data_IF_455370791571
#
_entry.id   IF_455370791571
#
_cell.length_a   1.000
_cell.length_b   1.000
_cell.length_c   1.000
_cell.angle_alpha   90.00
_cell.angle_beta   90.00
_cell.angle_gamma   90.00
#
_symmetry.space_group_name_H-M   'P 1'
#
loop_
_entity.id
_entity.type
_entity.pdbx_description
1 polymer ?
#
# COMPACT_ATOMS: atom_id res chain seq x y z
N UNK A 1 53.49 -43.68 28.45
CA UNK A 1 52.50 -44.27 27.66
C UNK A 1 51.50 -44.71 28.44
N UNK A 2 49.76 -44.72 27.39
CA UNK A 2 50.20 -44.68 26.12
C UNK A 2 48.48 -44.34 26.13
N UNK A 3 47.90 -43.82 24.49
CA UNK A 3 46.86 -43.18 24.19
C UNK A 3 46.22 -44.56 23.27
N UNK A 4 45.09 -44.78 23.26
CA UNK A 4 44.47 -45.46 22.13
C UNK A 4 43.28 -46.32 22.91
N UNK A 5 41.46 -46.33 22.48
CA UNK A 5 41.45 -45.50 21.28
C UNK A 5 39.41 -45.66 21.37
N UNK A 6 38.66 -45.13 20.46
CA UNK A 6 38.30 -44.26 19.18
C UNK A 6 38.32 -42.82 19.44
N UNK A 7 37.22 -42.38 19.27
CA UNK A 7 36.33 -42.33 17.91
C UNK A 7 35.24 -43.01 18.51
N UNK A 8 33.99 -42.55 18.13
CA UNK A 8 33.70 -41.98 16.65
C UNK A 8 31.89 -41.78 16.76
N UNK A 9 31.47 -40.53 16.53
CA UNK A 9 29.96 -39.95 15.43
C UNK A 9 29.47 -39.67 16.79
N UNK A 10 27.92 -38.85 16.65
CA UNK A 10 27.94 -38.34 16.05
C UNK A 10 27.12 -36.99 16.40
N UNK A 11 27.01 -35.49 15.85
CA UNK A 11 26.21 -35.03 15.88
C UNK A 11 25.04 -35.30 15.02
N UNK A 12 24.19 -35.74 15.21
CA UNK A 12 22.95 -35.98 14.29
C UNK A 12 22.14 -34.81 14.60
N UNK A 13 21.25 -35.13 13.15
CA UNK A 13 20.43 -33.55 13.22
C UNK A 13 19.13 -33.93 13.99
N UNK A 14 19.05 -33.06 15.13
CA UNK A 14 17.97 -33.06 15.56
C UNK A 14 17.31 -31.82 16.06
N UNK A 15 15.94 -31.32 16.11
CA UNK A 15 15.31 -30.20 16.65
C UNK A 15 15.76 -28.95 15.92
N UNK A 16 16.10 -28.73 14.81
CA UNK A 16 16.16 -27.23 14.27
C UNK A 16 14.36 -26.09 14.68
N UNK A 17 13.52 -27.14 15.93
CA UNK A 17 12.49 -26.37 16.25
C UNK A 17 12.62 -26.07 17.65
N UNK A 18 13.74 -26.35 18.68
CA UNK A 18 13.89 -26.40 19.78
C UNK A 18 14.29 -24.65 19.63
N UNK A 19 15.16 -24.26 18.88
CA UNK A 19 15.50 -22.60 19.14
C UNK A 19 13.86 -22.02 18.69
N UNK A 20 13.16 -22.52 18.22
CA UNK A 20 11.54 -21.63 17.99
C UNK A 20 10.99 -21.39 19.14
N UNK A 21 11.07 -22.23 20.69
CA UNK A 21 9.99 -22.20 21.14
C UNK A 21 10.68 -21.64 22.88
N UNK A 22 12.35 -21.44 22.55
CA UNK A 22 13.22 -21.56 23.50
C UNK A 22 13.49 -19.97 23.96
N UNK A 23 13.06 -18.79 23.46
CA UNK A 23 13.37 -17.59 23.07
C UNK A 23 11.99 -16.95 23.60
N UNK A 24 11.36 -16.68 24.86
CA UNK A 24 10.00 -16.35 25.32
C UNK A 24 10.30 -14.78 25.73
N UNK A 25 9.97 -14.16 25.38
CA UNK A 25 9.24 -12.82 25.55
C UNK A 25 10.10 -11.75 25.95
N UNK A 26 11.22 -11.82 25.72
CA UNK A 26 12.63 -10.87 26.53
C UNK A 26 12.84 -9.90 24.79
N UNK A 27 12.56 -10.37 23.91
CA UNK A 27 12.75 -9.65 22.53
C UNK A 27 10.77 -9.25 22.36
N UNK A 28 10.88 -8.44 22.90
CA UNK A 28 10.25 -7.31 22.74
C UNK A 28 10.60 -6.52 22.29
N UNK A 29 11.34 -6.14 20.68
CA UNK A 29 11.29 -5.00 20.00
C UNK A 29 10.76 -3.84 20.43
N UNK A 30 10.95 -3.10 20.72
CA UNK A 30 10.04 -1.66 21.20
C UNK A 30 9.59 -1.30 19.49
N UNK A 31 8.52 -1.62 18.99
CA UNK A 31 8.34 -0.87 18.15
C UNK A 31 8.25 0.47 17.83
N UNK A 32 8.85 0.75 17.15
CA UNK A 32 9.28 2.12 16.78
C UNK A 32 7.80 3.08 16.22
N UNK A 33 7.89 4.26 17.21
CA UNK A 33 6.58 5.21 16.31
C UNK A 33 6.46 5.83 15.04
N UNK A 34 5.06 5.35 14.66
CA UNK A 34 4.92 5.91 13.54
C UNK A 34 5.58 7.42 12.90
N UNK A 35 5.93 8.03 13.89
CA UNK A 35 6.69 9.07 13.47
C UNK A 35 8.20 9.18 13.23
N UNK A 36 8.34 8.40 14.29
CA UNK A 36 9.80 7.81 14.36
C UNK A 36 10.43 6.90 12.95
N UNK A 37 9.32 6.33 12.18
CA UNK A 37 9.06 5.82 11.02
C UNK A 37 9.35 6.38 9.92
N UNK A 38 8.30 7.34 10.00
CA UNK A 38 8.24 8.62 9.01
C UNK A 38 9.38 9.75 8.52
N UNK A 39 10.69 9.83 9.98
CA UNK A 39 11.80 10.48 10.18
C UNK A 39 13.22 9.40 9.01
N UNK A 40 13.09 7.87 9.64
CA UNK A 40 13.82 7.37 8.94
C UNK A 40 13.41 7.01 7.06
N UNK A 41 12.09 7.15 7.17
CA UNK A 41 11.74 7.13 5.55
C UNK A 41 12.29 8.48 5.01
N UNK A 42 12.15 9.70 5.49
CA UNK A 42 12.99 10.93 4.81
C UNK A 42 14.19 10.44 4.33
N UNK A 43 15.12 9.36 5.39
CA UNK A 43 16.17 9.48 5.18
C UNK A 43 16.45 8.41 4.19
N UNK A 44 15.53 7.79 3.21
CA UNK A 44 15.12 6.78 2.52
C UNK A 44 15.61 5.28 3.32
N UNK A 45 15.20 5.21 4.37
CA UNK A 45 14.84 3.90 4.90
C UNK A 45 13.96 2.56 4.28
N UNK A 46 14.19 2.04 3.58
CA UNK A 46 13.53 1.12 3.03
C UNK A 46 12.93 0.05 4.42
N UNK A 47 13.03 -0.30 5.17
CA UNK A 47 12.76 -0.92 6.54
C UNK A 47 11.58 0.09 6.73
N UNK A 48 11.94 1.15 7.30
CA UNK A 48 10.82 2.11 7.98
C UNK A 48 9.66 2.30 7.30
N UNK A 49 10.02 2.07 5.96
CA UNK A 49 8.85 2.35 5.12
C UNK A 49 8.20 0.87 5.01
N UNK A 50 8.64 0.14 4.94
CA UNK A 50 7.67 -1.35 4.79
C UNK A 50 7.27 -1.66 6.20
N UNK A 51 7.30 -1.22 7.51
CA UNK A 51 6.97 -0.67 8.76
C UNK A 51 5.84 -0.19 8.35
N UNK A 52 5.79 1.10 7.77
CA UNK A 52 4.62 1.88 7.70
C UNK A 52 3.32 1.48 6.58
N UNK A 53 4.43 0.88 5.50
CA UNK A 53 3.62 -0.47 4.55
C UNK A 53 2.34 -1.31 5.51
N UNK A 54 3.26 -2.51 6.09
CA UNK A 54 2.04 -2.95 7.00
C UNK A 54 1.64 -2.78 7.84
N UNK A 55 1.35 -1.70 8.71
CA UNK A 55 0.81 -0.54 9.45
C UNK A 55 -0.56 -0.16 8.89
N UNK A 56 -0.32 0.14 7.80
CA UNK A 56 -1.15 1.00 6.77
C UNK A 56 -2.10 0.40 6.00
N UNK A 57 -1.60 -0.18 4.92
CA UNK A 57 -1.55 -0.61 3.68
C UNK A 57 -2.79 -1.19 3.23
N UNK A 58 -3.76 -1.92 4.31
CA UNK A 58 -5.21 -2.59 4.23
C UNK A 58 -6.26 -1.48 4.65
N UNK A 59 -5.56 -0.64 5.50
CA UNK A 59 -7.01 0.48 5.37
C UNK A 59 -6.57 1.33 4.58
N UNK A 60 -5.60 1.90 3.87
CA UNK A 60 -5.53 2.87 2.33
C UNK A 60 -6.60 1.86 1.61
N UNK A 61 -5.95 0.71 1.35
CA UNK A 61 -6.49 -0.48 0.63
C UNK A 61 -8.40 -0.14 0.70
N UNK A 62 -8.76 -0.27 1.74
CA UNK A 62 -10.25 -0.14 2.08
C UNK A 62 -10.81 0.96 2.06
N UNK A 63 -10.00 2.08 1.94
CA UNK A 63 -10.71 3.68 1.59
C UNK A 63 -10.22 3.56 0.28
N UNK A 64 -9.57 3.10 -0.78
CA UNK A 64 -9.73 3.14 -2.11
C UNK A 64 -10.59 2.49 -2.65
N UNK A 65 -10.88 1.11 -2.23
CA UNK A 65 -12.25 0.28 -2.74
C UNK A 65 -13.24 0.78 -2.18
N UNK A 66 -13.42 1.79 -1.54
CA UNK A 66 -14.84 2.64 -0.92
C UNK A 66 -15.38 3.35 -1.84
N UNK A 67 -14.36 4.10 -2.06
CA UNK A 67 -14.49 5.30 -3.35
C UNK A 67 -14.28 5.01 -4.76
N UNK A 68 -13.55 4.66 -4.93
CA UNK A 68 -12.72 4.32 -6.22
C UNK A 68 -12.67 2.61 -6.50
N UNK A 69 -13.81 2.01 -6.09
CA UNK A 69 -14.14 0.24 -6.33
C UNK A 69 -12.76 -0.38 -6.17
N UNK A 70 -13.11 -1.77 -6.17
CA UNK A 70 -11.84 -2.74 -6.23
C UNK A 70 -10.49 -2.72 -7.22
N UNK A 71 -11.57 -2.57 -8.31
CA UNK A 71 -10.70 -2.70 -9.50
C UNK A 71 -9.46 -2.00 -9.77
N UNK A 72 -9.13 -0.51 -9.36
CA UNK A 72 -8.13 0.45 -9.30
C UNK A 72 -7.83 0.58 -7.57
N UNK A 73 -8.29 -0.27 -6.79
CA UNK A 73 -7.49 -0.22 -5.48
C UNK A 73 -6.21 -0.54 -4.42
N UNK A 74 -5.64 -1.39 -5.49
CA UNK A 74 -4.43 -1.90 -5.55
C UNK A 74 -3.46 -0.37 -6.15
N UNK A 75 -4.05 -0.06 -7.07
CA UNK A 75 -3.00 0.62 -7.90
C UNK A 75 -2.90 2.07 -7.45
N UNK A 76 -4.09 2.54 -6.58
CA UNK A 76 -4.35 4.00 -5.97
C UNK A 76 -3.66 3.49 -4.52
N UNK A 77 -3.70 2.56 -4.06
CA UNK A 77 -3.14 1.86 -2.75
C UNK A 77 -1.37 2.42 -2.88
N UNK A 78 -0.92 1.84 -4.15
CA UNK A 78 0.56 1.92 -4.29
C UNK A 78 0.88 3.35 -4.43
N UNK A 79 0.74 3.91 -5.53
CA UNK A 79 0.30 5.77 -5.89
C UNK A 79 0.42 6.99 -4.71
N UNK A 80 -0.47 6.14 -3.30
CA UNK A 80 -0.43 6.47 -2.24
C UNK A 80 0.75 6.30 -1.14
N UNK A 81 1.29 5.59 -1.31
CA UNK A 81 2.70 4.72 -0.70
C UNK A 81 3.98 5.55 -1.52
N UNK A 82 3.81 5.30 -2.78
CA UNK A 82 5.08 6.30 -3.62
C UNK A 82 5.03 7.72 -2.76
N UNK A 83 3.71 8.20 -2.78
CA UNK A 83 3.30 9.68 -2.15
C UNK A 83 3.86 9.62 -0.83
N UNK A 84 3.90 8.84 -0.03
CA UNK A 84 4.50 9.16 1.59
C UNK A 84 5.75 8.58 1.20
N UNK A 85 6.95 7.89 0.45
CA UNK A 85 7.96 7.93 -0.17
C UNK A 85 8.54 9.24 0.19
N UNK A 86 8.00 9.83 -1.29
CA UNK A 86 8.12 11.44 -1.91
C UNK A 86 8.01 12.68 -0.99
N UNK A 87 6.81 12.30 0.12
CA UNK A 87 6.76 13.38 1.51
C UNK A 87 7.35 13.36 2.43
N UNK A 88 7.73 11.96 2.95
CA UNK A 88 8.02 11.76 4.14
C UNK A 88 9.05 12.92 4.83
N UNK A 89 9.67 13.47 4.16
CA UNK A 89 10.70 14.93 4.66
C UNK A 89 9.58 16.11 4.77
N UNK A 90 8.46 16.18 4.48
CA UNK A 90 7.60 17.52 4.48
C UNK A 90 6.64 17.03 5.98
N UNK A 91 6.62 15.79 6.51
CA UNK A 91 6.07 15.15 7.81
C UNK A 91 7.07 15.86 8.91
N UNK A 92 6.14 16.68 10.10
CA UNK A 92 6.47 17.35 11.02
C UNK A 92 5.62 17.23 12.53
N UNK A 93 6.55 16.50 13.00
CA UNK A 93 5.88 16.10 14.43
C UNK A 93 5.70 17.01 15.09
N UNK A 94 5.79 17.88 15.16
CA UNK A 94 5.48 18.79 16.24
C UNK A 94 4.27 19.60 15.45
N UNK A 95 3.57 19.16 14.62
CA UNK A 95 2.66 20.34 13.72
C UNK A 95 1.48 19.16 13.89
N UNK A 96 1.79 17.36 14.20
CA UNK A 96 0.52 16.65 14.25
C UNK A 96 1.18 15.19 14.38
N UNK A 97 0.22 14.23 14.62
CA UNK A 97 0.57 13.01 14.50
C UNK A 97 0.20 11.84 12.42
N UNK A 98 1.53 11.64 12.33
CA UNK A 98 1.84 10.88 11.36
C UNK A 98 0.72 10.55 11.01
N UNK A 99 -0.55 9.76 11.40
CA UNK A 99 -1.72 8.87 11.24
C UNK A 99 -2.61 9.97 10.65
N UNK A 100 -2.75 11.39 11.24
CA UNK A 100 -3.56 12.17 10.44
C UNK A 100 -3.21 13.04 9.12
N UNK A 101 -1.73 13.06 9.36
CA UNK A 101 -1.22 13.84 7.75
C UNK A 101 -0.63 12.82 6.61
N UNK A 102 -0.73 11.45 7.22
CA UNK A 102 -0.56 10.53 6.06
C UNK A 102 -2.27 10.29 5.72
N UNK A 103 -2.90 10.39 5.98
CA UNK A 103 -4.45 10.11 6.01
C UNK A 103 -5.03 11.36 5.38
N UNK A 104 -4.40 12.52 5.24
CA UNK A 104 -4.88 13.63 4.46
C UNK A 104 -4.62 13.39 2.70
N UNK A 105 -2.90 13.09 3.27
CA UNK A 105 -1.99 12.62 1.67
C UNK A 105 -3.06 11.54 1.22
N UNK A 106 -3.47 10.71 1.95
CA UNK A 106 -4.20 9.33 0.92
C UNK A 106 -5.55 10.21 0.85
N UNK A 107 -6.20 10.49 1.63
CA UNK A 107 -7.50 11.44 1.17
C UNK A 107 -7.23 12.00 0.03
N UNK A 108 -6.57 12.74 -0.04
CA UNK A 108 -6.46 14.09 -1.49
C UNK A 108 -5.98 13.04 -2.54
N UNK A 109 -5.62 11.96 -2.40
CA UNK A 109 -5.36 11.35 -4.03
C UNK A 109 -5.99 10.45 -4.08
N UNK A 110 -6.75 9.61 -3.25
CA UNK A 110 -8.48 8.98 -3.35
C UNK A 110 -9.38 9.79 -4.16
N UNK A 111 -9.45 10.69 -3.53
CA UNK A 111 -10.29 11.90 -4.60
C UNK A 111 -10.05 12.30 -5.81
N UNK A 112 -8.84 12.28 -5.82
CA UNK A 112 -8.46 13.00 -7.09
C UNK A 112 -8.66 11.94 -7.64
N UNK A 113 -8.20 10.68 -8.10
CA UNK A 113 -8.74 9.60 -8.94
C UNK A 113 -10.06 9.21 -8.91
N UNK A 114 -10.62 9.58 -8.17
CA UNK A 114 -12.76 9.63 -8.27
C UNK A 114 -13.05 10.47 -9.08
N UNK A 115 -12.80 11.71 -9.08
CA UNK A 115 -12.89 12.71 -9.52
C UNK A 115 -12.31 12.85 -11.22
N UNK A 116 -11.43 12.18 -11.09
CA UNK A 116 -10.95 12.16 -12.94
C UNK A 116 -11.66 11.17 -13.09
N UNK A 117 -11.99 10.33 -12.97
CA UNK A 117 -12.52 9.08 -13.52
C UNK A 117 -14.37 9.83 -13.41
N UNK A 118 -14.47 10.10 -12.87
CA UNK A 118 -15.87 11.06 -12.86
C UNK A 118 -15.97 11.44 -14.07
N UNK A 119 -15.07 12.34 -14.59
CA UNK A 119 -15.31 13.24 -15.55
C UNK A 119 -14.97 12.31 -17.07
N UNK A 120 -14.02 11.04 -17.05
CA UNK A 120 -13.68 10.29 -17.87
C UNK A 120 -14.77 9.32 -18.06
N UNK A 121 -15.49 8.84 -17.84
CA UNK A 121 -17.02 8.21 -17.58
C UNK A 121 -18.26 9.08 -18.19
N UNK A 122 -17.84 10.37 -17.99
CA UNK A 122 -18.90 11.52 -18.65
C UNK A 122 -18.18 11.66 -19.69
N UNK A 123 -17.07 11.30 -20.69
CA UNK A 123 -16.76 11.92 -21.63
C UNK A 123 -17.02 10.41 -22.57
N UNK A 124 -16.84 9.15 -22.13
CA UNK A 124 -16.96 8.20 -22.86
C UNK A 124 -18.86 8.12 -22.95
N UNK A 125 -19.51 8.56 -22.10
CA UNK A 125 -20.67 8.55 -22.05
C UNK A 125 -21.36 9.21 -22.73
N UNK A 126 -20.33 10.32 -23.28
CA UNK A 126 -20.79 11.15 -24.38
C UNK A 126 -20.79 11.03 -25.41
N UNK A 127 -19.37 10.57 -25.39
CA UNK A 127 -18.92 10.01 -26.95
C UNK A 127 -20.34 8.75 -26.97
N UNK A 128 -20.55 7.80 -26.06
CA UNK A 128 -21.47 7.12 -26.82
C UNK A 128 -22.77 7.57 -27.41
N UNK A 129 -23.41 8.45 -26.85
CA UNK A 129 -24.05 8.78 -27.06
C UNK A 129 -24.56 9.91 -28.21
N UNK A 130 -23.22 10.28 -28.47
CA UNK A 130 -22.88 11.09 -29.91
C UNK A 130 -22.57 10.48 -31.17
N UNK A 131 -22.05 9.18 -30.86
CA UNK A 131 -22.60 7.81 -31.74
C UNK A 131 -24.11 7.06 -31.94
N UNK A 132 -24.43 6.89 -31.12
CA UNK A 132 -25.80 6.63 -30.90
C UNK A 132 -26.73 7.42 -31.64
N UNK A 133 -26.61 8.71 -31.51
CA UNK A 133 -27.13 10.39 -32.42
C UNK A 133 -26.56 10.09 -33.99
N UNK A 134 -25.58 9.49 -34.10
CA UNK A 134 -25.08 9.51 -35.24
C UNK A 134 -25.93 8.12 -36.27
N UNK A 135 -25.85 7.11 -35.62
CA UNK A 135 -26.54 6.20 -36.16
C UNK A 135 -27.91 6.16 -36.83
N UNK A 136 -28.95 7.24 -36.43
CA UNK A 136 -30.08 7.16 -36.21
C UNK A 136 -30.07 7.64 -38.03
N UNK A 137 -30.78 6.78 -38.70
CA UNK A 137 -30.86 7.66 -40.27
C UNK A 137 -31.96 8.86 -40.28
N UNK A 138 -30.89 9.62 -40.93
CA UNK A 138 -32.08 10.72 -41.86
C UNK A 138 -33.62 10.46 -41.81
N UNK A 139 -34.69 10.99 -41.16
CA UNK A 139 -36.33 10.65 -41.55
C UNK A 139 -36.35 10.84 -42.95
N UNK A 140 -36.84 9.16 -43.68
CA UNK A 140 -36.93 9.27 -45.17
C UNK A 140 -37.31 10.50 -45.36
N UNK A 141 -37.30 11.27 -46.47
CA UNK A 141 -38.22 12.63 -47.14
C UNK A 141 -39.83 11.77 -47.31
N UNK A 142 -40.33 12.54 -46.46
CA UNK A 142 -42.00 12.59 -46.16
C UNK A 142 -42.41 12.67 -48.40
N UNK A 143 -43.19 11.67 -48.80
CA UNK A 143 -43.24 11.43 -49.43
C UNK A 143 -44.78 11.89 -50.10
N UNK A 144 -45.17 12.80 -50.59
CA UNK A 144 -46.26 14.06 -51.14
C UNK A 144 -47.26 13.34 -52.34
#
# INVERSE_FOLDING_TARGET
MGRRTEGHAALSEGSKHAARDYYPRVLQTIEPSDEALASRVATGDVGAFAALYDRYAARVYAWAAHIVGSGDADDVTQEIFVKLWDKAATFDAQRGRFAAWFGAVARHHILARARRWSRERRATAAEEIEELLAETPDPAPSVE
#
